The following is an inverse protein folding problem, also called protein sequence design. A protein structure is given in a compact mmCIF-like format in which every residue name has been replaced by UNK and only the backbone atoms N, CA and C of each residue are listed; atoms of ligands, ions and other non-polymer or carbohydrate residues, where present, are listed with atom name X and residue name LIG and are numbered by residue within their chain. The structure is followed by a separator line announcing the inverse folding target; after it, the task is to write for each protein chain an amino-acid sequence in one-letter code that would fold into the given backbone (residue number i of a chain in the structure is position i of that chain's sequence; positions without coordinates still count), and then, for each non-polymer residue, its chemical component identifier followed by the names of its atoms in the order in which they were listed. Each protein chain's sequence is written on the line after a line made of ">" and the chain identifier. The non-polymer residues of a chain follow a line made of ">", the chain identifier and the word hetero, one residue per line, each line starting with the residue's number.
data_IF_922905070272
#
_entry.id   IF_922905070272
#
_cell.length_a   1.000
_cell.length_b   1.000
_cell.length_c   1.000
_cell.angle_alpha   90.00
_cell.angle_beta   90.00
_cell.angle_gamma   90.00
#
_symmetry.space_group_name_H-M   'P 1'
#
loop_
_entity.id
_entity.type
_entity.pdbx_description
1 polymer ?
#
# COMPACT_ATOMS: atom_id res chain seq x y z
N UNK A 1 5.22 -11.08 2.78
CA UNK A 1 6.97 -10.27 2.41
C UNK A 1 7.21 -9.38 3.55
N UNK A 2 8.24 -8.86 3.22
CA UNK A 2 9.19 -7.75 4.32
C UNK A 2 8.37 -6.62 4.21
N UNK A 3 7.37 -6.45 4.70
CA UNK A 3 7.23 -4.92 4.67
C UNK A 3 7.96 -4.07 4.83
N UNK A 4 8.48 -3.04 4.63
CA UNK A 4 8.90 -2.00 5.22
C UNK A 4 8.37 -1.88 6.22
N UNK A 5 9.22 -0.63 7.23
CA UNK A 5 9.18 -0.20 8.58
C UNK A 5 8.39 1.19 7.85
N UNK A 6 8.74 1.31 7.23
CA UNK A 6 8.51 2.87 6.54
C UNK A 6 8.94 3.46 5.04
N UNK A 7 7.72 4.11 4.62
CA UNK A 7 8.03 4.51 3.09
C UNK A 7 7.91 6.21 2.68
N UNK A 8 8.98 6.59 1.69
CA UNK A 8 8.67 7.74 1.25
C UNK A 8 8.17 8.28 0.39
N UNK A 9 6.49 8.94 0.69
CA UNK A 9 6.04 9.34 -0.96
C UNK A 9 5.78 10.77 -0.70
N UNK A 10 5.99 11.67 -1.59
CA UNK A 10 5.79 12.94 -1.94
C UNK A 10 6.69 13.89 -1.19
N UNK A 11 7.41 13.03 -0.66
CA UNK A 11 8.64 14.24 0.45
C UNK A 11 8.30 13.45 1.76
N UNK A 12 7.33 13.07 2.27
CA UNK A 12 6.82 13.14 3.67
C UNK A 12 7.19 11.08 4.19
N UNK A 13 7.43 11.01 5.70
CA UNK A 13 7.82 9.83 5.54
C UNK A 13 6.18 9.26 6.29
N UNK A 14 6.17 8.03 5.52
CA UNK A 14 5.03 7.32 6.29
C UNK A 14 5.62 5.67 7.24
N UNK A 15 5.32 6.09 8.50
CA UNK A 15 5.54 5.03 8.77
C UNK A 15 4.51 3.90 9.08
N UNK A 16 5.56 2.40 8.47
CA UNK A 16 4.34 1.68 8.14
C UNK A 16 4.18 0.36 9.82
N UNK A 17 2.98 0.20 9.96
CA UNK A 17 2.73 -0.08 10.87
C UNK A 17 2.22 -2.07 10.74
N UNK A 18 3.03 -2.99 10.97
CA UNK A 18 2.26 -4.53 10.21
C UNK A 18 1.83 -4.89 12.56
N UNK A 19 0.22 -5.16 11.96
CA UNK A 19 -0.61 -5.46 13.35
C UNK A 19 -1.79 -6.85 12.89
N UNK A 20 -1.99 -7.39 13.95
CA UNK A 20 -2.80 -7.88 13.77
C UNK A 20 -4.22 -7.36 14.73
N UNK A 21 -4.93 -7.14 13.65
CA UNK A 21 -6.67 -6.20 14.16
C UNK A 21 -7.79 -7.22 14.58
N UNK A 22 -7.39 -8.91 14.16
CA UNK A 22 -8.46 -9.86 14.49
C UNK A 22 -9.65 -9.08 13.39
N UNK A 23 -10.60 -10.50 13.14
CA UNK A 23 -11.73 -10.10 12.95
C UNK A 23 -12.85 -8.45 12.95
N UNK A 24 -12.30 -7.80 13.85
CA UNK A 24 -13.06 -6.53 13.72
C UNK A 24 -12.37 -5.46 12.20
N UNK A 25 -10.97 -5.31 11.96
CA UNK A 25 -10.43 -4.93 11.35
C UNK A 25 -10.74 -5.93 9.78
N UNK A 26 -11.86 -5.35 9.27
CA UNK A 26 -12.37 -6.06 7.77
C UNK A 26 -11.25 -5.44 6.38
N UNK A 27 -10.31 -4.57 6.99
CA UNK A 27 -9.79 -4.38 5.74
C UNK A 27 -8.23 -4.58 6.01
N UNK A 28 -7.59 -5.29 5.08
CA UNK A 28 -6.42 -5.76 4.40
C UNK A 28 -5.26 -4.72 4.90
N UNK A 29 -5.72 -2.88 4.85
CA UNK A 29 -4.34 -2.18 5.07
C UNK A 29 -5.91 -0.64 5.54
N UNK A 30 -4.94 0.24 6.03
CA UNK A 30 -5.43 1.35 6.07
C UNK A 30 -4.81 2.33 6.04
N UNK A 31 -5.18 3.91 5.74
CA UNK A 31 -4.26 4.97 5.68
C UNK A 31 -4.81 5.91 6.60
N UNK A 32 -4.44 6.34 7.57
CA UNK A 32 -4.34 7.85 8.24
C UNK A 32 -3.82 8.47 7.58
N UNK A 33 -4.24 9.69 7.39
CA UNK A 33 -4.14 11.13 6.41
C UNK A 33 -3.30 12.09 7.80
N UNK A 34 -3.96 11.76 8.41
CA UNK A 34 -3.80 13.07 9.35
C UNK A 34 -2.64 12.91 10.53
N UNK A 35 -2.00 11.24 10.37
CA UNK A 35 -0.59 11.37 11.02
C UNK A 35 0.43 10.74 10.31
N UNK A 36 -0.56 10.54 9.00
CA UNK A 36 0.94 10.13 8.01
C UNK A 36 1.22 8.60 8.03
N UNK A 37 0.01 7.82 8.68
CA UNK A 37 0.87 6.27 9.17
C UNK A 37 -0.02 5.21 7.98
N UNK A 38 0.78 3.91 7.34
CA UNK A 38 -0.23 3.34 6.84
C UNK A 38 -0.13 2.01 7.93
N UNK A 39 -0.76 1.34 7.74
CA UNK A 39 -1.36 0.40 9.07
C UNK A 39 -1.87 -0.99 7.96
N UNK A 40 -0.91 -2.38 7.76
CA UNK A 40 -1.28 -3.11 7.17
C UNK A 40 -1.29 -4.21 8.65
N UNK A 41 -3.07 -5.01 8.05
CA UNK A 41 -3.65 -6.14 8.78
C UNK A 41 -2.90 -7.42 8.36
N UNK A 42 -2.37 -8.48 9.39
CA UNK A 42 -1.63 -9.39 9.36
C UNK A 42 -2.56 -10.69 10.01
N UNK A 43 -4.04 -10.28 9.42
CA UNK A 43 -4.74 -11.17 9.99
C UNK A 43 -4.57 -12.76 9.58
N UNK A 44 -4.70 -14.20 10.23
CA UNK A 44 -3.99 -15.41 9.91
C UNK A 44 -4.43 -15.43 7.77
N UNK A 45 -6.34 -15.29 7.93
CA UNK A 45 -6.59 -15.60 6.92
C UNK A 45 -6.50 -14.82 5.91
N UNK A 46 -5.90 -13.88 6.06
CA UNK A 46 -5.28 -12.91 4.67
C UNK A 46 -4.24 -13.44 3.92
N UNK A 47 -4.54 -13.96 2.49
CA UNK A 47 -3.32 -13.79 1.64
C UNK A 47 -2.50 -13.31 1.72
N UNK A 48 -0.83 -13.47 1.81
CA UNK A 48 0.10 -12.43 1.48
C UNK A 48 -0.10 -11.86 0.27
N UNK A 49 -0.26 -12.14 -0.62
CA UNK A 49 -0.72 -11.40 -1.47
C UNK A 49 -1.49 -10.49 -1.67
N UNK A 50 -2.56 -10.47 -0.90
CA UNK A 50 -3.67 -9.32 -0.37
C UNK A 50 -3.13 -8.77 0.32
N UNK A 51 -2.33 -8.80 1.26
CA UNK A 51 -1.55 -7.87 2.57
C UNK A 51 -0.44 -7.18 1.58
N UNK A 52 0.06 -7.32 0.60
CA UNK A 52 0.82 -6.80 -0.14
C UNK A 52 0.71 -5.72 -1.36
N UNK A 53 -0.82 -6.31 -2.13
CA UNK A 53 -1.77 -5.49 -2.92
C UNK A 53 -2.26 -4.11 -1.71
N UNK A 54 -2.65 -4.28 -0.40
CA UNK A 54 -3.13 -3.79 0.66
C UNK A 54 -2.31 -2.60 0.56
N UNK A 55 -0.96 -3.06 0.85
CA UNK A 55 0.32 -2.14 1.29
C UNK A 55 0.13 -1.13 -0.65
N UNK A 56 0.58 -1.07 -1.56
CA UNK A 56 0.17 -0.40 -2.85
C UNK A 56 -1.13 0.20 -2.82
N UNK A 57 -2.20 -0.40 -2.40
CA UNK A 57 -3.40 0.21 -2.29
C UNK A 57 -3.36 1.47 -2.00
N UNK A 58 -2.71 1.51 -0.15
CA UNK A 58 -2.30 2.36 0.55
C UNK A 58 -1.17 3.96 0.57
N UNK A 59 -0.50 3.30 -0.35
CA UNK A 59 0.57 4.03 -0.91
C UNK A 59 -0.64 4.88 -2.35
N UNK A 60 -1.30 4.29 -3.12
CA UNK A 60 -2.08 5.09 -4.09
C UNK A 60 -2.99 6.22 -3.32
N UNK A 61 -3.62 5.47 -1.90
CA UNK A 61 -4.28 6.72 -1.11
C UNK A 61 -3.61 7.68 -0.89
N UNK A 62 -2.19 7.38 -0.13
CA UNK A 62 -1.46 8.78 0.15
C UNK A 62 -1.12 9.46 -1.22
N UNK A 63 -0.91 9.23 -2.22
CA UNK A 63 -0.50 9.85 -3.49
C UNK A 63 -1.78 10.79 -3.70
N UNK A 64 -3.13 10.16 -3.57
CA UNK A 64 -4.12 10.18 -4.23
C UNK A 64 -4.24 12.19 -2.98
N UNK A 65 -4.13 11.91 -1.58
CA UNK A 65 -4.64 12.63 -0.53
C UNK A 65 -3.35 13.51 -0.65
N UNK A 66 -2.17 13.43 -0.53
CA UNK A 66 -1.24 14.43 -0.48
C UNK A 66 -1.08 15.26 -1.75
N UNK A 67 -1.70 15.28 -2.57
CA UNK A 67 -1.92 15.62 -4.04
C UNK A 67 -2.55 16.20 -4.44
N UNK A 68 -4.21 15.79 -3.65
CA UNK A 68 -5.54 16.14 -4.02
C UNK A 68 -5.77 15.90 -5.02
N UNK A 69 -5.43 14.74 -5.69
CA UNK A 69 -5.74 14.06 -7.23
C UNK A 69 -7.53 13.91 -6.94
N UNK A 70 -8.15 13.99 -6.16
CA UNK A 70 -9.67 13.14 -6.11
C UNK A 70 -9.75 11.71 -7.08
N UNK A 71 -9.09 11.25 -7.09
CA UNK A 71 -9.56 10.15 -7.30
C UNK A 71 -10.23 9.31 -6.54
N UNK A 72 -11.46 9.07 -7.04
CA UNK A 72 -12.39 7.50 -6.61
C UNK A 72 -11.88 6.66 -5.72
N UNK A 73 -12.66 5.96 -4.76
CA UNK A 73 -12.17 4.92 -4.23
C UNK A 73 -12.02 3.56 -5.16
N UNK A 74 -12.86 3.59 -6.05
CA UNK A 74 -12.73 2.67 -7.07
C UNK A 74 -11.72 2.59 -8.09
N UNK A 75 -11.45 4.25 -8.71
CA UNK A 75 -10.19 4.06 -9.49
C UNK A 75 -8.99 3.48 -8.69
N UNK A 76 -8.78 4.25 -7.31
CA UNK A 76 -7.68 3.76 -6.62
C UNK A 76 -7.34 2.32 -6.64
N UNK A 77 -8.47 1.54 -6.14
CA UNK A 77 -8.63 -0.52 -5.74
C UNK A 77 -8.56 -0.64 -7.60
N UNK A 78 -8.99 -0.11 -8.41
CA UNK A 78 -8.05 -0.52 -9.80
C UNK A 78 -7.29 -0.22 -10.00
N UNK A 79 -6.21 0.71 -9.38
CA UNK A 79 -4.73 1.11 -9.84
C UNK A 79 -4.20 0.17 -8.98
N UNK A 80 -4.14 -0.30 -8.01
CA UNK A 80 -3.56 -0.99 -6.61
C UNK A 80 -3.63 -2.23 -7.51
N UNK A 81 -4.48 -2.79 -7.95
CA UNK A 81 -4.63 -4.28 -8.74
C UNK A 81 -3.57 -4.47 -9.39
N UNK A 82 -3.74 -3.22 -10.57
CA UNK A 82 -3.33 -3.62 -11.82
C UNK A 82 -1.63 -3.32 -11.80
N UNK A 83 -1.50 -2.40 -10.88
CA UNK A 83 0.06 -2.03 -10.61
C UNK A 83 0.66 -3.03 -9.79
N UNK A 84 0.09 -3.77 -8.94
CA UNK A 84 0.45 -4.70 -8.03
C UNK A 84 0.89 -5.58 -8.90
N UNK A 85 0.26 -6.46 -9.40
CA UNK A 85 0.07 -7.43 -10.76
C UNK A 85 1.36 -7.11 -11.35
N UNK A 86 1.31 -5.49 -11.73
CA UNK A 86 2.67 -5.32 -13.12
C UNK A 86 3.92 -5.68 -12.60
N UNK A 87 4.16 -4.81 -11.31
CA UNK A 87 5.44 -4.85 -10.60
C UNK A 87 5.62 -6.01 -10.01
N UNK A 88 4.92 -6.60 -9.71
CA UNK A 88 5.29 -8.51 -8.94
C UNK A 88 5.39 -9.05 -9.53
N UNK A 89 5.01 -9.08 -10.50
CA UNK A 89 4.89 -10.74 -11.87
C UNK A 89 5.51 -10.06 -12.87
N UNK A 90 6.47 -9.31 -12.79
CA UNK A 90 7.34 -8.43 -13.76
C UNK A 90 8.68 -8.36 -13.34
N UNK A 91 8.87 -8.47 -11.61
CA UNK A 91 9.86 -8.45 -11.04
C UNK A 91 10.74 -6.85 -11.43
N UNK A 92 9.41 -5.61 -11.41
CA UNK A 92 10.21 -4.39 -12.15
C UNK A 92 10.43 -3.85 -10.89
N UNK A 93 12.03 -3.59 -11.07
CA UNK A 93 13.33 -2.18 -10.17
C UNK A 93 13.60 -1.25 -11.35
N UNK A 94 13.13 -0.26 -11.18
CA UNK A 94 13.36 0.86 -12.00
C UNK A 94 15.16 0.98 -11.44
N UNK A 95 15.37 0.94 -10.46
CA UNK A 95 17.10 1.73 -10.00
C UNK A 95 17.88 0.51 -10.76
N UNK A 96 17.41 -0.60 -11.55
CA UNK A 96 18.74 -1.54 -12.27
C UNK A 96 18.48 -1.19 -13.75
N UNK A 97 19.06 -0.21 -14.21
CA UNK A 97 19.18 0.21 -15.32
C UNK A 97 19.99 -1.24 -16.10
N UNK A 98 19.49 -0.98 -17.40
CA UNK A 98 20.14 -2.32 -18.72
C UNK A 98 21.55 -1.90 -18.33
N UNK A 99 22.75 -2.63 -17.43
CA UNK A 99 24.01 -2.83 -18.13
C UNK A 99 24.41 -2.41 -19.73
#
# INVERSE_FOLDING_TARGET
>A
MDIPKKVLIGGHEYPVEVFNGGARFANAGDLNTWTQEIRINTMDDHPESSQAEAFLHEIIEAINHDNELKLEHRNITILGAQLFAVIRNNNLDFRKGRK
#
